data_IF_953361922185
#
_entry.id   IF_953361922185
#
_cell.length_a   1.000
_cell.length_b   1.000
_cell.length_c   1.000
_cell.angle_alpha   90.00
_cell.angle_beta   90.00
_cell.angle_gamma   90.00
#
_symmetry.space_group_name_H-M   'P 1'
#
loop_
_entity.id
_entity.type
_entity.pdbx_description
1 polymer ?
#
# COMPACT_ATOMS: atom_id res chain seq x y z
N UNK A 1 -1.35 38.04 1.12
CA UNK A 1 -2.58 37.17 0.67
C UNK A 1 -1.77 35.67 0.91
N UNK A 2 -2.07 35.23 1.95
CA UNK A 2 -1.57 34.08 2.63
C UNK A 2 -2.16 33.13 1.21
N UNK A 3 -1.37 32.39 0.62
CA UNK A 3 -2.01 31.01 -0.41
C UNK A 3 -1.37 29.80 0.32
N UNK A 4 -2.53 29.27 1.12
CA UNK A 4 -2.59 27.80 1.86
C UNK A 4 -1.94 26.98 0.83
N UNK A 5 -1.49 26.42 0.71
CA UNK A 5 -0.57 25.04 0.23
C UNK A 5 -1.57 24.00 0.82
N UNK A 6 -2.83 23.63 -0.09
CA UNK A 6 -3.87 22.74 0.18
C UNK A 6 -2.65 21.95 -0.45
N UNK A 7 -1.80 21.12 0.57
CA UNK A 7 -1.92 19.62 0.03
C UNK A 7 -2.66 19.07 -0.20
N UNK A 8 -3.32 18.54 -1.23
CA UNK A 8 -4.20 17.94 -1.96
C UNK A 8 -3.50 16.74 -1.91
N UNK A 9 -3.72 15.86 -0.81
CA UNK A 9 -3.37 14.30 -0.82
C UNK A 9 -3.82 13.93 -2.31
N UNK A 10 -2.83 13.97 -2.87
CA UNK A 10 -2.77 13.23 -4.27
C UNK A 10 -3.23 11.48 -4.05
N UNK A 11 -4.74 10.96 -4.62
CA UNK A 11 -4.51 9.78 -4.46
C UNK A 11 -4.03 9.06 -4.91
N UNK A 12 -2.91 8.74 -3.86
CA UNK A 12 -2.17 7.74 -4.52
C UNK A 12 -2.30 6.56 -4.79
N UNK A 13 -2.00 6.39 -5.95
CA UNK A 13 -2.54 5.49 -6.84
C UNK A 13 -1.51 3.63 -6.17
N UNK A 14 -1.83 3.21 -5.80
CA UNK A 14 -1.56 2.23 -4.88
C UNK A 14 -1.23 0.78 -6.15
N UNK A 15 -0.31 0.93 -6.92
CA UNK A 15 -0.20 -0.05 -7.82
C UNK A 15 0.34 -1.41 -6.61
N UNK A 16 -0.45 -2.40 -6.78
CA UNK A 16 -0.39 -3.72 -6.58
C UNK A 16 1.24 -4.17 -6.65
N UNK A 17 2.07 -4.39 -6.43
CA UNK A 17 3.73 -4.51 -6.70
C UNK A 17 3.59 -5.77 -7.29
N UNK A 18 3.90 -5.63 -8.84
CA UNK A 18 4.24 -6.69 -9.60
C UNK A 18 3.10 -7.55 -10.33
N UNK A 19 1.94 -6.38 -10.36
CA UNK A 19 0.89 -7.05 -11.61
C UNK A 19 0.42 -5.39 -12.04
N UNK A 20 0.19 -5.90 -13.79
CA UNK A 20 -0.50 -4.77 -14.21
C UNK A 20 -1.43 -4.56 -13.59
N UNK A 21 -1.71 -4.07 -12.40
CA UNK A 21 -3.38 -3.49 -11.87
C UNK A 21 -2.68 -2.20 -10.92
N UNK A 22 -3.64 -1.12 -11.40
CA UNK A 22 -3.37 0.30 -10.10
C UNK A 22 -4.81 0.36 -9.56
N UNK A 23 -4.97 0.85 -8.23
CA UNK A 23 -6.14 1.17 -7.77
C UNK A 23 -6.03 3.23 -7.64
N UNK A 24 -7.16 3.85 -8.45
CA UNK A 24 -7.02 5.14 -8.15
C UNK A 24 -8.55 5.23 -7.39
N UNK A 25 -8.24 5.98 -6.17
CA UNK A 25 -9.75 5.69 -5.45
C UNK A 25 -9.92 4.64 -5.08
N UNK A 26 -11.51 4.43 -5.45
CA UNK A 26 -12.45 3.44 -5.29
C UNK A 26 -12.22 2.47 -6.46
N UNK A 27 -11.60 2.97 -7.09
CA UNK A 27 -11.49 2.17 -9.15
C UNK A 27 -10.40 1.03 -9.33
N UNK A 28 -10.38 0.13 -9.61
CA UNK A 28 -9.50 -0.23 -10.38
C UNK A 28 -8.86 -0.39 -11.84
N UNK A 29 -7.82 -0.33 -11.72
CA UNK A 29 -7.56 -0.22 -13.56
C UNK A 29 -6.56 -0.99 -13.40
N UNK A 30 -7.05 -1.96 -14.67
CA UNK A 30 -5.78 -2.85 -15.44
C UNK A 30 -5.05 -2.04 -16.49
N UNK A 31 -3.41 -1.76 -16.15
CA UNK A 31 -2.48 -1.71 -17.08
C UNK A 31 -2.33 -2.38 -18.13
N UNK A 32 -2.56 -1.83 -19.39
CA UNK A 32 -2.38 -2.05 -20.84
C UNK A 32 -1.06 -1.42 -21.47
N UNK A 33 -0.41 -2.60 -22.67
CA UNK A 33 0.72 -1.52 -23.39
C UNK A 33 0.22 -0.43 -24.14
N UNK A 34 -1.11 -0.24 -23.89
CA UNK A 34 -1.25 0.59 -24.78
C UNK A 34 -2.59 2.03 -23.61
N UNK A 35 -2.78 1.71 -22.53
CA UNK A 35 -2.67 2.86 -21.09
C UNK A 35 -3.47 1.84 -20.25
N UNK A 36 -4.51 2.42 -19.44
CA UNK A 36 -5.20 1.77 -18.50
C UNK A 36 -6.65 2.31 -18.43
N UNK A 37 -6.85 0.61 -18.75
CA UNK A 37 -8.67 0.46 -18.79
C UNK A 37 -9.52 -0.02 -17.08
N UNK A 38 -10.43 0.62 -17.37
CA UNK A 38 -11.20 0.65 -15.71
C UNK A 38 -12.15 -0.75 -15.68
N UNK A 39 -11.70 -1.54 -14.50
CA UNK A 39 -11.81 -2.86 -14.30
C UNK A 39 -13.85 -2.59 -13.89
N UNK A 40 -14.46 -3.27 -14.81
CA UNK A 40 -15.57 -2.85 -14.45
C UNK A 40 -16.73 -4.11 -13.85
N UNK A 41 -16.00 -5.23 -14.13
CA UNK A 41 -16.31 -6.54 -13.25
C UNK A 41 -16.57 -6.78 -11.78
N UNK A 42 -17.86 -6.84 -11.10
CA UNK A 42 -17.85 -6.15 -9.57
C UNK A 42 -17.20 -7.88 -8.99
N UNK A 43 -17.02 -8.98 -9.63
CA UNK A 43 -16.45 -9.97 -9.40
C UNK A 43 -15.03 -9.46 -9.21
N UNK A 44 -14.52 -9.70 -10.67
CA UNK A 44 -13.25 -9.54 -10.78
C UNK A 44 -12.48 -8.50 -9.85
N UNK A 45 -13.62 -6.74 -9.37
CA UNK A 45 -12.68 -6.21 -8.41
C UNK A 45 -12.66 -6.56 -7.28
N UNK A 46 -13.67 -7.24 -6.63
CA UNK A 46 -13.60 -7.69 -5.41
C UNK A 46 -12.56 -8.89 -5.32
N UNK A 47 -12.03 -9.77 -5.92
CA UNK A 47 -11.03 -10.18 -6.14
C UNK A 47 -9.72 -9.21 -5.54
N UNK A 48 -9.82 -8.27 -6.34
CA UNK A 48 -8.13 -7.39 -6.02
C UNK A 48 -8.62 -6.53 -4.92
N UNK A 49 -10.05 -6.34 -4.29
CA UNK A 49 -9.76 -5.75 -2.64
C UNK A 49 -9.33 -7.07 -1.93
N UNK A 50 -9.83 -8.03 -1.88
CA UNK A 50 -9.28 -9.03 -0.96
C UNK A 50 -7.97 -9.08 -0.95
N UNK A 51 -7.08 -9.03 -2.60
CA UNK A 51 -5.61 -9.18 -2.63
C UNK A 51 -4.59 -8.18 -2.30
N UNK A 52 -5.44 -7.17 -2.28
CA UNK A 52 -5.39 -5.48 -1.78
C UNK A 52 -5.07 -5.71 -0.39
N UNK A 53 -6.04 -6.27 0.41
CA UNK A 53 -6.38 -6.52 1.81
C UNK A 53 -5.35 -7.64 2.66
N UNK A 54 -5.09 -8.78 1.80
CA UNK A 54 -4.42 -9.61 2.39
C UNK A 54 -2.62 -9.16 2.33
N UNK A 55 -2.19 -8.05 1.45
CA UNK A 55 -1.09 -7.34 0.79
C UNK A 55 -0.64 -6.78 2.13
N UNK A 56 -1.51 -5.83 2.59
CA UNK A 56 -1.58 -4.57 3.57
C UNK A 56 -1.30 -5.57 4.74
N UNK A 57 -2.11 -6.92 5.00
CA UNK A 57 -1.99 -7.22 6.13
C UNK A 57 -0.62 -7.80 6.31
N UNK A 58 0.12 -8.64 5.44
CA UNK A 58 1.30 -9.42 5.14
C UNK A 58 2.38 -7.97 5.22
N UNK A 59 1.89 -7.05 4.79
CA UNK A 59 3.20 -5.56 4.70
C UNK A 59 3.54 -5.06 6.62
N UNK A 60 1.75 -5.07 7.42
CA UNK A 60 1.70 -4.94 8.76
C UNK A 60 2.29 -6.32 9.59
N UNK A 61 2.37 -7.38 8.94
CA UNK A 61 3.12 -8.35 10.02
C UNK A 61 4.27 -8.39 9.69
N UNK A 62 4.79 -7.80 8.82
CA UNK A 62 6.37 -7.84 8.38
C UNK A 62 6.86 -6.26 9.17
N UNK A 63 6.06 -5.46 9.69
CA UNK A 63 6.68 -4.37 10.02
C UNK A 63 6.33 -4.81 11.34
N UNK A 64 5.28 -5.31 12.23
CA UNK A 64 5.05 -5.86 13.35
C UNK A 64 6.68 -6.10 13.90
N UNK A 65 7.44 -7.74 12.71
CA UNK A 65 8.37 -8.39 13.01
C UNK A 65 10.13 -7.46 12.77
N UNK A 66 9.69 -6.42 12.01
CA UNK A 66 11.19 -5.58 12.32
C UNK A 66 10.66 -5.20 13.46
N UNK A 67 10.13 -4.16 14.04
CA UNK A 67 10.29 -3.41 15.20
C UNK A 67 10.15 -4.09 16.22
N UNK A 68 9.88 -5.24 16.62
CA UNK A 68 10.30 -6.58 17.33
C UNK A 68 11.77 -6.62 17.53
N UNK A 69 12.46 -7.23 16.43
CA UNK A 69 13.64 -7.12 16.25
C UNK A 69 14.32 -5.62 16.30
N UNK A 70 13.99 -4.61 16.38
CA UNK A 70 14.71 -3.24 16.45
C UNK A 70 14.31 -2.97 18.10
N UNK A 71 13.65 -3.50 18.86
CA UNK A 71 13.66 -3.15 20.15
C UNK A 71 14.48 -4.35 20.96
N UNK A 72 14.76 -5.85 20.17
CA UNK A 72 15.38 -6.55 21.01
C UNK A 72 17.16 -6.26 20.79
N UNK A 73 17.23 -5.76 19.60
CA UNK A 73 18.74 -5.35 19.58
C UNK A 73 18.95 -3.59 20.59
N UNK A 74 17.92 -3.28 20.59
CA UNK A 74 18.30 -2.21 21.61
C UNK A 74 18.26 -2.61 23.07
N UNK A 75 17.26 -3.00 23.67
CA UNK A 75 17.64 -3.52 24.46
C UNK A 75 19.16 -4.59 25.44
N UNK A 76 20.01 -5.28 23.88
CA UNK A 76 20.92 -5.22 24.68
C UNK A 76 22.05 -5.01 24.50
N UNK A 77 22.03 -3.31 23.68
CA UNK A 77 23.11 -2.24 23.60
C UNK A 77 22.98 -1.75 25.20
N UNK A 78 21.76 -1.84 26.16
CA UNK A 78 21.24 -1.00 27.02
C UNK A 78 21.85 -1.84 28.88
N UNK A 79 22.15 -3.37 28.53
CA UNK A 79 22.72 -3.81 29.86
C UNK A 79 23.83 -4.30 30.13
N UNK A 80 24.90 -3.13 29.60
CA UNK A 80 26.52 -3.34 29.61
C UNK A 80 26.90 -1.58 30.41
N UNK A 81 26.34 -1.45 31.72
CA UNK A 81 27.24 -0.52 31.82
C UNK A 81 27.12 -1.32 33.63
#
# INVERSE_FOLDING_TARGET
MSERISASRTPRSERLVGTPVIRRGSQWWLVTGSGSILATDPTFTGELDRFASAMAAADQAVAEVRAQQRASRDGRRKGKR
#
